data_IF_633302091473
#
_entry.id   IF_633302091473
#
_cell.length_a   1.000
_cell.length_b   1.000
_cell.length_c   1.000
_cell.angle_alpha   90.00
_cell.angle_beta   90.00
_cell.angle_gamma   90.00
#
_symmetry.space_group_name_H-M   'P 1'
#
loop_
_entity.id
_entity.type
_entity.pdbx_description
1 polymer ?
#
# COMPACT_ATOMS: atom_id res chain seq x y z
N UNK A 1 -10.91 13.14 5.60
CA UNK A 1 -11.15 12.78 6.25
C UNK A 1 -12.58 13.23 6.81
N UNK A 2 -12.86 14.77 6.47
CA UNK A 2 -14.10 15.16 5.84
C UNK A 2 -15.44 14.91 5.27
N UNK A 3 -14.81 14.00 4.14
CA UNK A 3 -15.80 13.58 3.14
C UNK A 3 -16.51 12.70 4.01
N UNK A 4 -15.75 11.35 4.10
CA UNK A 4 -16.43 10.52 4.75
C UNK A 4 -17.36 10.64 6.08
N UNK A 5 -16.84 11.29 6.76
CA UNK A 5 -18.05 11.66 7.78
C UNK A 5 -19.08 12.82 6.91
N UNK A 6 -18.65 13.82 6.16
CA UNK A 6 -20.00 14.52 5.54
C UNK A 6 -20.68 13.07 4.90
N UNK A 7 -20.78 12.16 4.38
CA UNK A 7 -21.09 11.40 3.83
C UNK A 7 -21.97 10.86 4.85
N UNK A 8 -21.16 10.03 6.16
CA UNK A 8 -22.09 9.55 7.26
C UNK A 8 -23.29 10.55 7.80
N UNK A 9 -22.87 11.72 7.54
CA UNK A 9 -24.12 13.10 7.78
C UNK A 9 -25.42 12.98 7.13
N UNK A 10 -25.06 12.75 5.89
CA UNK A 10 -25.60 12.94 4.77
C UNK A 10 -26.61 11.18 5.10
N UNK A 11 -26.51 9.99 5.13
CA UNK A 11 -26.76 8.93 5.32
C UNK A 11 -27.77 8.29 6.86
N UNK A 12 -27.31 9.46 8.15
CA UNK A 12 -28.29 9.42 9.34
C UNK A 12 -29.82 9.88 8.90
N UNK A 13 -30.59 9.25 8.73
CA UNK A 13 -32.10 9.85 8.47
C UNK A 13 -32.37 10.70 9.49
N UNK A 14 -32.97 12.09 9.32
CA UNK A 14 -34.07 12.86 10.19
C UNK A 14 -34.24 11.98 11.88
N UNK A 15 -34.06 12.80 12.42
CA UNK A 15 -34.99 12.41 13.97
C UNK A 15 -36.05 11.54 14.48
N UNK A 16 -36.00 10.91 13.10
CA UNK A 16 -37.60 9.13 13.66
C UNK A 16 -36.47 8.30 13.00
N UNK A 17 -35.17 8.18 12.73
CA UNK A 17 -34.25 7.17 12.75
C UNK A 17 -34.41 5.81 13.94
N UNK A 18 -34.50 4.89 14.11
CA UNK A 18 -34.72 3.75 14.82
C UNK A 18 -32.93 3.32 14.54
N UNK A 19 -32.70 2.47 15.97
CA UNK A 19 -31.22 2.26 16.23
C UNK A 19 -31.44 0.92 14.66
N UNK A 20 -32.29 -0.16 15.34
CA UNK A 20 -32.36 -0.53 14.07
C UNK A 20 -31.83 -0.48 12.27
N UNK A 21 -32.18 0.55 12.11
CA UNK A 21 -32.26 1.14 11.13
C UNK A 21 -30.73 1.70 10.74
N UNK A 22 -30.22 2.21 11.46
CA UNK A 22 -28.87 2.97 11.23
C UNK A 22 -27.94 1.67 11.58
N UNK A 23 -28.13 0.01 12.60
CA UNK A 23 -27.62 -0.89 12.31
C UNK A 23 -27.02 -1.42 10.86
N UNK A 24 -28.35 -1.28 10.22
CA UNK A 24 -28.04 -2.03 8.79
C UNK A 24 -27.83 -1.12 7.87
N UNK A 25 -28.20 0.21 8.01
CA UNK A 25 -27.01 0.90 7.23
C UNK A 25 -25.70 0.98 7.77
N UNK A 26 -25.22 0.66 8.57
CA UNK A 26 -23.67 0.65 8.85
C UNK A 26 -23.44 -0.01 8.55
N UNK A 27 -23.72 -1.64 8.84
CA UNK A 27 -23.63 -3.35 7.93
C UNK A 27 -23.74 -2.65 6.38
N UNK A 28 -24.13 -2.21 5.47
CA UNK A 28 -24.25 -2.11 4.37
C UNK A 28 -22.92 -1.37 3.63
N UNK A 29 -22.87 -0.38 5.05
CA UNK A 29 -21.31 0.61 4.34
C UNK A 29 -19.97 -0.47 4.33
N UNK A 30 -19.86 -1.24 5.93
CA UNK A 30 -18.70 -1.91 6.06
C UNK A 30 -18.88 -2.85 4.71
N UNK A 31 -20.04 -3.36 4.18
CA UNK A 31 -20.25 -4.84 3.08
C UNK A 31 -19.44 -4.40 1.86
N UNK A 32 -20.06 -2.58 1.62
CA UNK A 32 -19.44 -2.10 0.22
C UNK A 32 -18.10 -1.94 0.66
N UNK A 33 -17.80 -1.37 1.55
CA UNK A 33 -16.26 -1.45 1.42
C UNK A 33 -15.25 -2.38 1.83
N UNK A 34 -15.91 -3.74 2.06
CA UNK A 34 -15.01 -4.47 1.94
C UNK A 34 -14.84 -5.41 0.99
N UNK A 35 -16.26 -5.07 -0.30
CA UNK A 35 -16.21 -5.68 -1.30
C UNK A 35 -15.19 -4.71 -2.38
N UNK A 36 -15.23 -3.32 -1.73
CA UNK A 36 -14.20 -2.51 -2.58
C UNK A 36 -12.76 -2.80 -2.61
N UNK A 37 -12.58 -3.01 -1.22
CA UNK A 37 -10.93 -3.32 -1.04
C UNK A 37 -10.52 -4.73 -1.76
N UNK A 38 -11.70 -5.60 -1.67
CA UNK A 38 -11.58 -7.08 -2.18
C UNK A 38 -11.12 -7.38 -3.69
N UNK A 39 -12.04 -5.93 -4.25
CA UNK A 39 -11.84 -5.57 -5.85
C UNK A 39 -10.02 -5.14 -6.17
N UNK A 40 -10.06 -4.17 -5.49
CA UNK A 40 -8.20 -3.52 -5.73
C UNK A 40 -7.55 -4.41 -5.49
N UNK A 41 -7.66 -5.66 -4.31
CA UNK A 41 -6.76 -6.68 -3.65
C UNK A 41 -6.34 -7.86 -5.47
N UNK A 42 -7.69 -7.63 -5.57
CA UNK A 42 -7.57 -8.69 -7.48
C UNK A 42 -7.34 -7.90 -8.34
N UNK A 43 -7.65 -6.40 -8.69
CA UNK A 43 -6.66 -5.84 -9.17
C UNK A 43 -5.88 -5.94 -9.34
N UNK A 44 -4.57 -5.88 -7.72
CA UNK A 44 -3.36 -5.88 -7.39
C UNK A 44 -2.98 -7.43 -8.05
N UNK A 45 -3.71 -8.10 -7.94
CA UNK A 45 -2.71 -9.05 -8.37
C UNK A 45 -3.35 -10.09 -9.27
N UNK A 46 -3.64 -9.37 -10.83
CA UNK A 46 -4.07 -9.56 -11.55
C UNK A 46 -4.01 -8.90 -13.11
N UNK A 47 -3.43 -7.74 -12.42
CA UNK A 47 -2.90 -6.27 -13.45
C UNK A 47 -1.69 -6.40 -13.97
N UNK A 48 -1.47 -6.85 -14.79
CA UNK A 48 0.12 -7.19 -16.10
C UNK A 48 0.47 -5.43 -16.73
N UNK A 49 1.40 -5.07 -16.29
CA UNK A 49 1.92 -3.70 -17.07
C UNK A 49 1.69 -4.00 -18.12
N UNK A 50 1.38 -2.82 -19.28
CA UNK A 50 1.86 -2.78 -20.38
C UNK A 50 3.24 -2.87 -20.31
N UNK A 51 3.56 -3.21 -21.68
CA UNK A 51 5.28 -3.40 -21.74
C UNK A 51 6.31 -2.67 -22.29
N UNK A 52 4.93 -1.74 -22.51
CA UNK A 52 5.90 -0.38 -22.89
C UNK A 52 6.03 1.28 -21.79
N UNK A 53 5.92 0.18 -20.53
CA UNK A 53 6.13 1.18 -19.32
C UNK A 53 6.94 0.11 -18.20
N UNK A 54 7.49 -0.94 -18.83
CA UNK A 54 7.72 -2.52 -17.96
C UNK A 54 9.08 -1.91 -17.43
N UNK A 55 9.39 -1.84 -16.26
CA UNK A 55 10.91 -1.72 -15.68
C UNK A 55 10.93 -2.54 -14.86
N UNK A 56 12.20 -3.31 -15.17
CA UNK A 56 13.04 -4.71 -14.70
C UNK A 56 12.29 -5.53 -13.35
N UNK A 57 12.09 -4.30 -12.57
CA UNK A 57 11.64 -4.56 -11.40
C UNK A 57 9.88 -5.24 -11.04
N UNK A 58 9.11 -4.58 -12.25
CA UNK A 58 7.53 -4.99 -12.49
C UNK A 58 7.36 -6.81 -12.07
N UNK A 59 8.26 -7.39 -12.91
CA UNK A 59 8.04 -8.51 -13.09
C UNK A 59 8.33 -9.81 -12.04
N UNK A 60 9.21 -8.93 -10.88
CA UNK A 60 9.65 -9.19 -9.89
C UNK A 60 8.40 -9.29 -8.28
N UNK A 61 7.78 -8.11 -8.49
CA UNK A 61 7.37 -7.32 -7.70
C UNK A 61 5.28 -8.20 -7.95
N UNK A 62 5.24 -7.59 -9.32
CA UNK A 62 3.87 -7.71 -9.36
C UNK A 62 3.86 -9.38 -8.78
N UNK A 63 1.71 -9.07 -8.90
CA UNK A 63 1.05 -10.08 -8.22
C UNK A 63 1.40 -10.23 -7.01
N UNK A 64 2.50 -9.62 -6.25
CA UNK A 64 3.24 -10.01 -4.83
C UNK A 64 3.08 -8.62 -3.95
N UNK A 65 2.58 -7.45 -4.34
CA UNK A 65 2.27 -6.14 -3.70
C UNK A 65 1.14 -5.78 -3.93
N UNK A 66 0.91 -4.18 -3.54
CA UNK A 66 -0.22 -3.56 -4.36
C UNK A 66 0.21 -2.52 -5.34
N UNK A 67 -0.66 -2.54 -6.31
CA UNK A 67 -0.03 -1.38 -7.35
C UNK A 67 -0.29 -0.49 -6.90
N UNK A 68 -0.59 0.58 -5.93
CA UNK A 68 -0.07 1.57 -5.25
C UNK A 68 1.48 1.56 -5.04
N UNK A 69 2.09 0.54 -4.43
CA UNK A 69 3.66 0.40 -3.46
C UNK A 69 4.30 0.65 -5.01
N UNK A 70 4.27 -0.16 -6.14
CA UNK A 70 4.61 -0.54 -7.20
C UNK A 70 4.42 1.10 -8.02
N UNK A 71 3.66 1.36 -7.75
CA UNK A 71 3.77 2.79 -8.63
C UNK A 71 4.17 4.00 -7.85
N UNK A 72 4.80 3.81 -6.52
CA UNK A 72 5.30 4.35 -5.60
C UNK A 72 6.77 4.54 -5.71
N UNK A 73 7.21 3.47 -5.93
CA UNK A 73 8.48 2.84 -6.44
C UNK A 73 9.20 2.62 -7.65
N UNK A 74 8.25 2.94 -8.69
CA UNK A 74 8.13 3.90 -9.99
C UNK A 74 8.47 4.92 -10.12
N UNK A 75 7.78 5.98 -9.26
CA UNK A 75 7.76 7.62 -8.96
C UNK A 75 8.97 7.53 -8.61
N UNK A 76 9.56 6.79 -7.76
CA UNK A 76 11.05 7.34 -6.69
C UNK A 76 12.25 6.99 -8.17
N UNK A 77 11.53 6.24 -8.58
CA UNK A 77 12.96 5.83 -9.86
C UNK A 77 12.91 6.75 -10.74
N UNK A 78 11.63 6.95 -11.77
CA UNK A 78 12.23 7.99 -12.48
C UNK A 78 12.79 9.35 -11.92
N UNK A 79 12.38 9.96 -10.65
CA UNK A 79 12.94 11.00 -9.82
C UNK A 79 14.52 10.82 -9.81
N UNK A 80 14.88 9.82 -9.48
CA UNK A 80 16.44 9.27 -9.55
C UNK A 80 16.73 9.25 -10.78
N UNK A 81 16.39 9.22 -12.27
CA UNK A 81 16.74 9.41 -13.44
C UNK A 81 16.78 10.76 -13.64
N UNK A 82 15.97 11.82 -13.18
CA UNK A 82 15.74 13.64 -12.92
C UNK A 82 16.79 13.61 -12.31
N UNK A 83 17.26 13.06 -11.53
CA UNK A 83 18.37 14.09 -10.19
C UNK A 83 19.61 13.22 -11.10
N UNK A 84 19.93 12.32 -12.03
CA UNK A 84 20.77 12.06 -12.52
C UNK A 84 21.48 12.71 -13.65
N UNK A 85 20.29 13.26 -14.32
CA UNK A 85 20.37 14.25 -15.18
C UNK A 85 20.94 15.84 -14.96
N UNK A 86 20.97 15.95 -13.80
CA UNK A 86 21.88 17.38 -13.14
C UNK A 86 22.94 16.77 -12.45
N UNK A 87 23.79 15.36 -12.49
CA UNK A 87 24.74 15.39 -11.42
C UNK A 87 24.32 15.20 -10.07
N UNK A 88 23.11 14.95 -9.24
CA UNK A 88 22.73 15.16 -8.38
C UNK A 88 22.11 13.70 -7.95
N UNK A 89 22.58 13.30 -6.46
CA UNK A 89 22.11 12.14 -5.66
C UNK A 89 20.96 12.63 -5.17
N UNK A 90 20.19 10.88 -4.79
CA UNK A 90 19.20 10.82 -4.01
C UNK A 90 19.18 12.10 -2.80
N UNK A 91 20.34 11.61 -2.31
CA UNK A 91 19.99 12.25 -0.92
C UNK A 91 19.72 11.45 0.78
N UNK A 92 19.58 10.28 0.16
CA UNK A 92 18.47 9.20 0.96
C UNK A 92 19.55 8.58 2.24
N UNK A 93 19.45 8.97 3.69
CA UNK A 93 19.89 8.75 4.22
C UNK A 93 19.18 7.05 5.36
N UNK A 94 18.19 6.98 4.67
CA UNK A 94 17.64 5.62 5.12
C UNK A 94 17.78 4.73 3.73
N UNK A 95 17.67 3.52 3.84
CA UNK A 95 17.48 2.52 3.18
C UNK A 95 16.25 2.06 2.75
N UNK A 96 15.42 2.04 3.54
CA UNK A 96 13.69 1.57 3.27
C UNK A 96 13.16 3.57 4.15
N UNK A 97 11.76 3.73 3.68
CA UNK A 97 11.28 5.14 3.81
C UNK A 97 9.90 4.19 4.00
N UNK A 98 8.93 4.56 5.04
CA UNK A 98 7.50 4.09 4.95
C UNK A 98 7.28 2.51 4.55
N UNK A 99 8.56 1.54 4.43
CA UNK A 99 8.76 0.17 4.42
C UNK A 99 8.76 -0.19 2.70
N UNK A 100 8.84 0.62 2.27
CA UNK A 100 9.63 0.73 0.87
C UNK A 100 10.94 1.19 1.05
N UNK A 101 11.64 0.37 -0.42
CA UNK A 101 13.15 0.58 -1.05
C UNK A 101 13.37 2.14 -1.53
N UNK A 102 14.70 2.54 -1.24
CA UNK A 102 14.76 4.05 -1.81
C UNK A 102 15.15 3.56 -3.73
N UNK A 103 15.13 4.45 -4.34
CA UNK A 103 15.26 4.42 -5.53
C UNK A 103 16.75 4.10 -6.11
N UNK A 104 17.27 4.92 -5.07
CA UNK A 104 19.27 4.25 -5.44
C UNK A 104 19.59 2.78 -5.36
N UNK A 105 18.62 2.49 -3.81
CA UNK A 105 19.01 1.32 -4.14
C UNK A 105 18.49 -0.27 -5.11
N UNK A 106 17.23 0.59 -5.65
CA UNK A 106 16.81 -0.29 -6.09
C UNK A 106 17.64 -0.18 -7.82
N UNK A 107 18.03 1.01 -7.98
CA UNK A 107 18.98 0.86 -8.95
C UNK A 107 20.20 0.02 -8.67
N UNK A 108 21.06 -0.10 -7.85
CA UNK A 108 21.94 -0.95 -7.49
C UNK A 108 21.65 -2.18 -7.85
N UNK A 109 20.45 -2.93 -7.32
CA UNK A 109 20.27 -4.15 -7.63
C UNK A 109 19.79 -4.06 -9.13
N UNK A 110 19.26 -3.25 -9.83
CA UNK A 110 19.25 -3.32 -11.28
C UNK A 110 20.73 -3.44 -12.06
N UNK A 111 21.68 -2.36 -11.56
CA UNK A 111 22.73 -2.97 -12.08
C UNK A 111 23.72 -3.65 -12.11
N UNK A 112 23.00 -4.25 -11.19
CA UNK A 112 23.36 -5.57 -10.63
C UNK A 112 23.55 -6.86 -11.23
N UNK A 113 22.29 -6.67 -11.91
CA UNK A 113 21.42 -7.67 -12.28
C UNK A 113 20.67 -8.31 -11.13
N UNK A 114 21.00 -8.09 -10.16
CA UNK A 114 19.57 -8.56 -9.31
C UNK A 114 18.11 -8.26 -9.46
N UNK A 115 17.69 -9.32 -8.67
CA UNK A 115 15.76 -9.08 -8.49
C UNK A 115 15.10 -8.51 -6.97
N UNK A 116 14.42 -7.28 -7.44
CA UNK A 116 13.73 -7.50 -5.80
C UNK A 116 13.21 -8.87 -5.67
N UNK A 117 13.81 -9.30 -4.15
CA UNK A 117 12.94 -9.93 -3.10
C UNK A 117 11.68 -9.23 -2.58
N UNK A 118 10.24 -9.64 -2.81
CA UNK A 118 9.31 -8.87 -1.97
C UNK A 118 9.25 -8.79 -0.51
N UNK A 119 9.93 -9.73 -0.41
CA UNK A 119 10.44 -9.77 1.19
C UNK A 119 11.29 -8.68 1.97
N UNK A 120 11.89 -8.12 0.91
CA UNK A 120 12.69 -6.57 1.25
C UNK A 120 11.46 -5.66 1.48
N UNK A 121 10.16 -5.56 1.10
CA UNK A 121 9.31 -4.80 0.89
C UNK A 121 8.78 -5.05 2.80
N UNK A 122 8.23 -3.63 3.29
CA UNK A 122 7.06 -4.01 4.50
C UNK A 122 6.07 -5.23 3.94
N UNK A 123 5.58 -5.82 5.13
CA UNK A 123 4.55 -6.62 4.77
C UNK A 123 3.03 -5.86 4.74
N UNK A 124 2.42 -4.43 4.82
CA UNK A 124 1.88 -3.75 4.59
C UNK A 124 2.02 -3.27 3.09
N UNK A 125 2.62 -3.53 2.50
CA UNK A 125 2.72 -3.22 1.13
C UNK A 125 2.42 -4.73 0.28
N UNK A 126 2.94 -5.77 0.72
CA UNK A 126 2.60 -7.20 0.40
C UNK A 126 1.14 -7.73 1.06
N UNK A 127 0.27 -7.01 1.94
CA UNK A 127 -0.97 -7.48 1.98
C UNK A 127 -2.01 -7.40 1.19
N UNK A 128 -2.68 -8.57 0.77
CA UNK A 128 -3.33 -8.14 -0.46
C UNK A 128 -4.76 -9.53 -0.20
N UNK A 129 -4.69 -9.16 0.81
CA UNK A 129 -5.91 -10.06 1.64
C UNK A 129 -6.29 -9.44 2.53
N UNK A 130 -7.64 -10.00 3.42
CA UNK A 130 -7.80 -9.58 4.91
C UNK A 130 -7.59 -11.05 5.79
N UNK A 131 -6.58 -11.74 5.64
CA UNK A 131 -6.49 -12.74 6.57
C UNK A 131 -5.72 -11.92 7.46
N UNK A 132 -6.12 -11.95 8.45
CA UNK A 132 -5.00 -11.70 9.91
C UNK A 132 -3.75 -12.13 9.95
N UNK A 133 -2.98 -10.70 9.93
CA UNK A 133 -1.33 -11.12 10.22
C UNK A 133 -0.84 -11.96 11.47
N UNK A 134 -0.44 -12.91 11.26
CA UNK A 134 0.03 -13.60 12.06
C UNK A 134 0.61 -12.66 13.38
N UNK A 135 0.04 -12.03 13.94
CA UNK A 135 1.07 -10.64 15.17
C UNK A 135 2.05 -12.19 15.93
N UNK A 136 2.96 -11.63 15.48
CA UNK A 136 4.07 -12.37 16.60
C UNK A 136 3.93 -11.57 17.54
N UNK A 137 3.98 -12.32 18.87
CA UNK A 137 4.23 -11.44 20.00
C UNK A 137 5.38 -10.98 20.41
N UNK A 138 6.30 -10.72 19.47
CA UNK A 138 7.15 -9.89 19.18
C UNK A 138 6.92 -8.55 18.83
N UNK A 139 5.62 -8.01 18.15
CA UNK A 139 5.43 -6.89 18.10
C UNK A 139 4.36 -5.83 19.06
N UNK A 140 4.40 -6.57 19.95
CA UNK A 140 3.17 -6.78 20.82
C UNK A 140 4.03 -5.67 22.05
N UNK A 141 4.90 -4.58 22.07
CA UNK A 141 5.11 -3.96 23.45
C UNK A 141 4.43 -3.85 24.15
N UNK A 142 3.52 -4.30 24.84
CA UNK A 142 2.47 -3.78 26.18
C UNK A 142 2.80 -3.73 27.34
N UNK A 143 4.18 -4.03 27.62
CA UNK A 143 4.77 -3.96 28.52
C UNK A 143 5.42 -2.88 28.82
N UNK A 144 5.65 -1.31 28.06
CA UNK A 144 5.99 -0.33 28.19
C UNK A 144 4.98 1.08 28.90
N UNK A 145 3.34 0.57 28.21
CA UNK A 145 2.05 1.38 28.84
C UNK A 145 2.03 0.86 30.15
N UNK A 146 2.31 0.22 30.85
CA UNK A 146 2.00 -0.01 32.05
C UNK A 146 2.92 0.31 33.51
N UNK A 147 4.00 1.06 33.21
CA UNK A 147 4.91 1.00 33.96
C UNK A 147 5.23 2.64 33.42
#
# INVERSE_FOLDING_TARGET
VESQHADLKRYLPSTNSNLTRIVGYIDDVVVKQESHIKKCFEESRNKTRNNHKRLAFHDELSLSVSIHALNLIENKFYRLQTLRSFDATCGCQLYTSCGLVCACHLERYINKGHKIAPDSLDQFWRKLDFRAAKITNEDIDLEEELN
#
